data_IF_745191578350
#
_entry.id   IF_745191578350
#
_cell.length_a   1.000
_cell.length_b   1.000
_cell.length_c   1.000
_cell.angle_alpha   90.00
_cell.angle_beta   90.00
_cell.angle_gamma   90.00
#
_symmetry.space_group_name_H-M   'P 1'
#
loop_
_entity.id
_entity.type
_entity.pdbx_description
1 polymer ?
#
# COMPACT_ATOMS: atom_id res chain seq x y z
N UNK A 1 -10.35 -9.26 9.78
CA UNK A 1 -10.18 -10.49 9.90
C UNK A 1 -10.94 -12.43 9.44
N UNK A 2 -12.69 -11.81 10.77
CA UNK A 2 -13.05 -13.02 10.62
C UNK A 2 -14.54 -13.16 10.35
N UNK A 3 -14.95 -11.69 8.87
CA UNK A 3 -16.15 -12.11 8.36
C UNK A 3 -15.75 -12.88 7.52
N UNK A 4 -14.86 -12.68 6.36
CA UNK A 4 -15.18 -13.67 5.06
C UNK A 4 -15.29 -15.33 5.18
N UNK A 5 -15.03 -15.60 6.74
CA UNK A 5 -14.76 -17.11 7.24
C UNK A 5 -16.00 -17.19 7.54
N UNK A 6 -16.73 -16.35 8.39
CA UNK A 6 -18.73 -16.35 8.65
C UNK A 6 -19.35 -16.80 7.40
N UNK A 7 -18.95 -16.40 6.37
CA UNK A 7 -19.90 -17.17 4.95
C UNK A 7 -19.38 -18.04 4.36
N UNK A 8 -18.38 -18.78 4.57
CA UNK A 8 -17.95 -20.15 4.33
C UNK A 8 -17.94 -21.14 5.83
N UNK A 9 -17.88 -19.97 6.98
CA UNK A 9 -18.21 -21.70 7.90
C UNK A 9 -19.55 -21.68 7.79
N UNK A 10 -19.89 -23.13 8.61
CA UNK A 10 -20.94 -23.89 8.43
C UNK A 10 -22.32 -22.98 9.57
N UNK A 11 -21.91 -21.91 10.08
CA UNK A 11 -22.82 -21.82 11.14
C UNK A 11 -23.98 -20.62 10.08
N UNK A 12 -23.51 -19.77 9.43
CA UNK A 12 -24.20 -18.89 8.72
C UNK A 12 -25.38 -19.43 7.83
N UNK A 13 -25.09 -20.39 6.93
CA UNK A 13 -26.11 -20.71 6.06
C UNK A 13 -26.78 -22.26 6.88
N UNK A 14 -27.51 -22.72 6.94
CA UNK A 14 -28.51 -23.73 8.05
C UNK A 14 -27.83 -24.57 7.15
N UNK A 15 -27.34 -25.75 7.49
CA UNK A 15 -26.73 -27.16 6.92
C UNK A 15 -26.48 -27.19 5.33
N UNK A 16 -26.20 -26.04 4.97
CA UNK A 16 -25.85 -26.10 3.64
C UNK A 16 -24.56 -25.66 3.30
N UNK A 17 -23.92 -26.66 2.90
CA UNK A 17 -22.51 -26.22 2.72
C UNK A 17 -21.71 -25.45 1.07
N UNK A 18 -21.47 -24.66 1.83
CA UNK A 18 -21.04 -23.45 0.71
C UNK A 18 -19.62 -24.39 -0.15
N UNK A 19 -20.22 -25.44 -0.85
CA UNK A 19 -19.14 -25.69 -2.01
C UNK A 19 -18.89 -24.87 -2.53
N UNK A 20 -17.57 -24.07 -3.05
CA UNK A 20 -17.15 -23.28 -4.17
C UNK A 20 -16.28 -24.21 -4.95
N UNK A 21 -16.66 -24.15 -6.77
CA UNK A 21 -15.58 -24.92 -6.91
C UNK A 21 -14.84 -23.50 -7.87
N UNK A 22 -13.14 -24.34 -7.97
CA UNK A 22 -12.30 -23.50 -7.95
C UNK A 22 -12.15 -24.24 -9.38
N UNK A 23 -11.68 -23.87 -10.63
CA UNK A 23 -11.45 -24.12 -11.88
C UNK A 23 -10.11 -23.57 -12.41
N UNK A 24 -8.99 -23.67 -12.89
CA UNK A 24 -7.91 -23.73 -13.03
C UNK A 24 -8.00 -23.95 -14.25
N UNK A 25 -7.79 -23.02 -15.22
CA UNK A 25 -7.09 -23.55 -16.58
C UNK A 25 -5.74 -23.23 -17.46
N UNK A 26 -5.07 -24.18 -17.33
CA UNK A 26 -3.84 -23.99 -18.01
C UNK A 26 -4.52 -23.89 -19.90
N UNK A 27 -3.93 -22.83 -20.42
CA UNK A 27 -4.09 -22.91 -21.83
C UNK A 27 -2.85 -23.44 -22.98
N UNK A 28 -2.70 -24.67 -23.22
CA UNK A 28 -1.66 -24.95 -24.02
C UNK A 28 -1.57 -24.03 -24.99
N UNK A 29 -0.57 -23.50 -25.56
CA UNK A 29 0.06 -22.82 -26.81
C UNK A 29 0.24 -23.24 -27.98
N UNK A 30 -0.26 -22.81 -28.95
CA UNK A 30 0.07 -23.86 -30.15
C UNK A 30 1.41 -24.23 -30.47
N UNK A 31 1.66 -25.53 -31.03
CA UNK A 31 2.96 -26.42 -31.14
C UNK A 31 3.18 -26.22 -31.85
N UNK A 32 3.75 -24.54 -32.24
CA UNK A 32 4.75 -24.51 -33.20
C UNK A 32 5.62 -25.22 -33.68
N UNK A 33 5.39 -26.58 -34.21
CA UNK A 33 6.59 -27.50 -34.37
C UNK A 33 7.89 -26.96 -35.56
N UNK A 34 8.74 -26.26 -34.99
CA UNK A 34 9.80 -26.12 -35.60
C UNK A 34 10.75 -26.48 -34.78
N UNK A 35 11.69 -28.02 -35.32
CA UNK A 35 12.52 -28.89 -34.95
C UNK A 35 13.77 -27.70 -34.93
N UNK A 36 14.14 -27.27 -33.98
CA UNK A 36 15.30 -26.50 -33.67
C UNK A 36 16.70 -27.48 -34.10
N UNK A 37 18.23 -27.79 -34.49
CA UNK A 37 18.85 -28.54 -34.63
C UNK A 37 20.08 -28.36 -33.24
N UNK A 38 20.16 -29.71 -32.94
CA UNK A 38 20.83 -29.81 -31.72
C UNK A 38 22.33 -29.34 -31.97
N UNK A 39 22.46 -28.83 -30.28
CA UNK A 39 24.07 -28.38 -30.56
C UNK A 39 24.99 -29.20 -29.82
N UNK A 40 26.51 -29.00 -30.34
CA UNK A 40 27.40 -29.83 -29.94
C UNK A 40 27.88 -29.38 -28.66
N UNK A 41 28.40 -30.20 -27.45
CA UNK A 41 28.92 -30.40 -26.09
C UNK A 41 30.26 -29.32 -26.39
N UNK A 42 30.16 -28.82 -25.29
CA UNK A 42 31.08 -28.39 -24.62
C UNK A 42 31.61 -27.70 -23.43
N UNK A 43 32.33 -28.25 -22.79
CA UNK A 43 32.63 -28.22 -21.50
C UNK A 43 33.23 -27.12 -20.45
N UNK A 44 32.73 -26.33 -19.70
CA UNK A 44 33.79 -25.85 -18.71
C UNK A 44 32.57 -25.39 -17.31
N UNK A 45 33.05 -25.71 -16.08
CA UNK A 45 32.44 -25.19 -14.82
C UNK A 45 32.29 -23.85 -14.34
N UNK A 46 31.40 -23.44 -14.33
CA UNK A 46 31.30 -22.68 -12.63
C UNK A 46 30.34 -22.55 -11.66
N UNK A 47 30.88 -22.82 -10.62
CA UNK A 47 29.21 -23.36 -9.45
C UNK A 47 28.88 -22.07 -8.75
N UNK A 48 27.77 -21.68 -8.36
CA UNK A 48 27.06 -20.92 -7.86
C UNK A 48 26.49 -21.55 -6.94
N UNK A 49 26.25 -20.78 -5.79
CA UNK A 49 25.76 -21.24 -4.80
C UNK A 49 24.26 -21.92 -4.14
N UNK A 50 24.16 -22.56 -3.18
CA UNK A 50 23.21 -23.48 -3.03
C UNK A 50 22.10 -22.39 -2.76
N UNK A 51 20.95 -21.46 -3.33
CA UNK A 51 19.78 -21.33 -2.32
C UNK A 51 18.99 -21.86 -1.51
N UNK A 52 18.67 -21.26 -0.76
CA UNK A 52 18.01 -22.13 0.19
C UNK A 52 16.58 -22.37 -0.56
N UNK A 53 15.77 -23.87 -0.55
CA UNK A 53 14.84 -23.85 -0.78
C UNK A 53 13.78 -23.49 -0.07
N UNK A 54 13.05 -22.39 -0.33
CA UNK A 54 11.76 -22.29 -0.13
C UNK A 54 10.60 -23.66 -0.22
N UNK A 55 10.28 -24.05 0.51
CA UNK A 55 8.95 -24.99 1.18
C UNK A 55 7.51 -24.46 -0.43
N UNK A 56 7.50 -25.38 -1.29
CA UNK A 56 6.33 -25.11 -2.02
C UNK A 56 5.02 -25.10 -1.62
N UNK A 57 4.39 -24.02 -1.26
CA UNK A 57 2.77 -24.01 -0.38
C UNK A 57 2.08 -24.81 -1.59
N UNK A 58 2.09 -26.03 -0.75
CA UNK A 58 1.14 -27.25 -0.82
C UNK A 58 -0.52 -27.25 -0.86
N UNK A 59 -0.88 -26.86 -1.63
CA UNK A 59 -2.19 -26.82 -2.33
C UNK A 59 -3.40 -27.81 -1.83
N UNK A 60 -2.69 -29.34 -1.58
CA UNK A 60 -3.26 -30.05 -0.88
C UNK A 60 -3.93 -30.05 0.52
N UNK A 61 -3.38 -28.50 1.29
CA UNK A 61 -3.53 -28.27 2.84
C UNK A 61 -4.70 -27.76 2.67
N UNK A 62 -5.27 -27.38 2.12
CA UNK A 62 -6.89 -26.32 2.28
C UNK A 62 -7.99 -27.00 2.12
N UNK A 63 -8.34 -26.66 3.55
CA UNK A 63 -10.19 -28.02 3.71
C UNK A 63 -10.82 -27.79 2.33
N UNK A 64 -11.45 -28.47 2.31
CA UNK A 64 -12.32 -28.96 1.46
C UNK A 64 -12.98 -28.38 0.31
N UNK A 65 -12.19 -28.25 -1.14
CA UNK A 65 -12.76 -27.64 -2.19
C UNK A 65 -11.87 -28.37 -3.28
N UNK A 66 -12.94 -28.71 -4.33
CA UNK A 66 -11.96 -29.61 -5.35
C UNK A 66 -11.41 -28.49 -6.47
N UNK A 67 -10.46 -28.34 -6.14
CA UNK A 67 -8.95 -27.55 -6.62
C UNK A 67 -8.93 -28.75 -8.28
N UNK A 68 -9.67 -28.20 -9.02
CA UNK A 68 -9.52 -28.96 -10.44
C UNK A 68 -8.25 -28.44 -11.39
N UNK A 69 -6.78 -28.70 -11.19
CA UNK A 69 -5.55 -28.34 -11.72
C UNK A 69 -5.60 -28.96 -12.84
N UNK A 70 -6.10 -28.60 -14.36
CA UNK A 70 -6.23 -28.93 -15.95
C UNK A 70 -4.61 -29.28 -16.03
N UNK A 71 -4.24 -30.44 -16.30
CA UNK A 71 -3.39 -30.25 -17.36
C UNK A 71 -3.22 -32.01 -18.22
N UNK A 72 -3.67 -32.17 -19.35
CA UNK A 72 -3.36 -33.30 -20.58
C UNK A 72 -4.99 -33.67 -20.58
N UNK A 73 -4.90 -34.64 -22.51
CA UNK A 73 -6.04 -34.66 -22.65
C UNK A 73 -6.58 -36.29 -22.46
N UNK A 74 -6.19 -36.74 -21.39
CA UNK A 74 -5.97 -38.23 -20.35
C UNK A 74 -7.54 -37.56 -20.12
N UNK A 75 -8.35 -36.36 -19.68
CA UNK A 75 -9.48 -35.90 -19.18
C UNK A 75 -10.57 -35.80 -20.19
N UNK A 76 -10.19 -35.31 -21.10
CA UNK A 76 -11.11 -35.23 -22.52
C UNK A 76 -12.06 -36.17 -22.80
N UNK A 77 -10.74 -37.60 -22.87
CA UNK A 77 -11.23 -39.26 -22.68
C UNK A 77 -12.52 -39.40 -21.38
N UNK A 78 -12.34 -39.14 -20.46
CA UNK A 78 -13.30 -39.36 -19.44
C UNK A 78 -14.70 -38.59 -19.31
N UNK A 79 -14.08 -36.94 -19.90
CA UNK A 79 -15.75 -36.11 -19.83
C UNK A 79 -16.33 -36.25 -21.17
N UNK A 80 -16.11 -36.95 -22.08
CA UNK A 80 -16.81 -37.64 -23.33
C UNK A 80 -17.89 -38.96 -22.94
N UNK A 81 -17.59 -39.54 -21.82
CA UNK A 81 -17.76 -40.56 -21.50
C UNK A 81 -18.74 -40.63 -20.16
N UNK A 82 -18.77 -39.40 -19.24
CA UNK A 82 -18.80 -39.90 -17.97
C UNK A 82 -20.51 -38.42 -18.00
N UNK A 83 -20.49 -38.01 -19.21
CA UNK A 83 -21.62 -36.73 -19.34
C UNK A 83 -22.56 -37.04 -20.25
N UNK A 84 -22.65 -37.88 -20.80
CA UNK A 84 -23.74 -38.45 -21.74
C UNK A 84 -24.34 -39.65 -21.71
N UNK A 85 -25.67 -40.51 -21.23
CA UNK A 85 -26.96 -39.39 -21.87
C UNK A 85 -27.79 -39.61 -20.66
N UNK A 86 -28.56 -38.55 -19.98
CA UNK A 86 -29.94 -39.08 -19.98
C UNK A 86 -31.03 -38.93 -20.88
N UNK A 87 -30.89 -39.51 -21.63
CA UNK A 87 -32.06 -39.71 -22.65
C UNK A 87 -32.51 -38.41 -23.37
N UNK A 88 -32.32 -38.16 -25.20
CA UNK A 88 -33.65 -38.05 -25.64
C UNK A 88 -34.77 -38.98 -25.71
N UNK A 89 -35.99 -37.80 -25.96
CA UNK A 89 -37.17 -38.78 -26.42
C UNK A 89 -37.05 -39.03 -28.05
N UNK A 90 -37.15 -39.58 -28.70
CA UNK A 90 -37.48 -40.49 -29.84
C UNK A 90 -38.91 -39.81 -30.65
N UNK A 91 -38.77 -38.88 -31.55
CA UNK A 91 -40.15 -38.69 -32.27
C UNK A 91 -40.76 -39.56 -32.93
N UNK A 92 -41.21 -40.16 -33.13
CA UNK A 92 -42.50 -40.66 -34.25
C UNK A 92 -43.47 -41.80 -33.54
N UNK A 93 -44.53 -41.55 -32.70
CA UNK A 93 -45.79 -42.18 -32.88
C UNK A 93 -47.50 -41.58 -33.40
N UNK A 94 -47.86 -41.80 -34.93
CA UNK A 94 -49.33 -41.82 -34.93
C UNK A 94 -50.03 -41.97 -33.13
N UNK A 95 -51.30 -41.36 -33.43
CA UNK A 95 -52.22 -41.33 -33.28
C UNK A 95 -52.83 -42.55 -32.50
N UNK A 96 -53.59 -42.89 -31.33
CA UNK A 96 -55.07 -43.49 -31.12
C UNK A 96 -55.66 -42.50 -29.93
N UNK A 97 -56.87 -42.18 -30.06
CA UNK A 97 -57.63 -41.79 -29.07
C UNK A 97 -57.49 -43.15 -27.68
N UNK A 98 -58.11 -42.54 -26.55
CA UNK A 98 -58.58 -43.13 -25.46
C UNK A 98 -58.69 -42.53 -24.21
N UNK A 99 -59.68 -42.71 -23.21
CA UNK A 99 -59.86 -41.92 -22.14
C UNK A 99 -59.10 -42.04 -21.01
N UNK A 100 -58.95 -41.47 -20.17
CA UNK A 100 -59.58 -41.53 -18.26
C UNK A 100 -58.46 -41.51 -17.81
N UNK A 101 -58.77 -40.53 -16.36
CA UNK A 101 -58.39 -40.55 -14.52
C UNK A 101 -57.04 -40.64 -14.55
N UNK A 102 -56.81 -39.05 -13.81
CA UNK A 102 -56.57 -38.89 -12.10
C UNK A 102 -55.51 -39.65 -11.87
N UNK A 103 -54.28 -38.85 -11.20
CA UNK A 103 -53.34 -39.36 -10.20
C UNK A 103 -52.35 -38.36 -10.16
N UNK A 104 -53.26 -37.48 -9.17
CA UNK A 104 -51.81 -36.65 -8.72
C UNK A 104 -50.46 -36.51 -7.54
N UNK A 105 -49.32 -36.62 -7.86
CA UNK A 105 -48.08 -37.09 -7.19
C UNK A 105 -47.44 -35.61 -7.28
N UNK A 106 -47.25 -34.78 -6.42
CA UNK A 106 -46.37 -33.60 -6.66
C UNK A 106 -44.77 -34.07 -5.71
N UNK A 107 -44.19 -34.21 -6.72
CA UNK A 107 -42.39 -34.48 -6.16
C UNK A 107 -42.42 -32.72 -6.23
N UNK A 108 -41.79 -32.12 -5.25
CA UNK A 108 -41.39 -31.01 -5.03
C UNK A 108 -39.93 -31.20 -6.07
N UNK A 109 -39.36 -30.77 -6.88
CA UNK A 109 -38.22 -30.25 -8.09
C UNK A 109 -37.56 -29.30 -7.45
N UNK A 110 -36.63 -29.43 -5.74
CA UNK A 110 -35.52 -28.87 -5.39
C UNK A 110 -34.79 -27.61 -6.29
N UNK A 111 -35.30 -26.82 -7.13
CA UNK A 111 -33.97 -25.98 -7.46
C UNK A 111 -32.80 -26.22 -7.56
N UNK A 112 -31.96 -26.76 -7.42
CA UNK A 112 -30.50 -26.68 -7.25
C UNK A 112 -29.87 -25.48 -7.61
N UNK A 113 -29.90 -24.76 -6.47
CA UNK A 113 -28.89 -23.25 -6.77
C UNK A 113 -27.54 -23.63 -7.06
N UNK A 114 -27.71 -23.28 -8.74
CA UNK A 114 -26.03 -23.25 -9.49
C UNK A 114 -25.26 -23.04 -8.58
N UNK A 115 -24.19 -23.53 -7.89
CA UNK A 115 -23.23 -23.37 -7.00
C UNK A 115 -22.47 -22.01 -7.59
N UNK A 116 -22.13 -21.04 -6.94
CA UNK A 116 -21.17 -19.66 -7.53
C UNK A 116 -19.45 -20.40 -7.44
N UNK A 117 -19.02 -20.38 -8.95
CA UNK A 117 -18.20 -20.95 -9.37
C UNK A 117 -16.87 -19.82 -9.46
N UNK A 118 -15.73 -19.85 -9.06
CA UNK A 118 -14.91 -18.76 -9.63
C UNK A 118 -14.16 -19.31 -10.73
N UNK A 119 -13.65 -19.04 -11.37
CA UNK A 119 -12.66 -19.30 -12.77
C UNK A 119 -11.79 -18.74 -12.97
N UNK A 120 -10.28 -19.03 -12.30
CA UNK A 120 -8.87 -18.23 -12.81
C UNK A 120 -8.37 -19.06 -14.01
N UNK A 121 -8.14 -18.61 -15.17
CA UNK A 121 -7.72 -18.49 -16.09
C UNK A 121 -6.14 -18.32 -15.96
N UNK A 122 -5.04 -19.25 -16.19
CA UNK A 122 -3.98 -18.85 -16.11
C UNK A 122 -3.28 -19.74 -17.71
N UNK A 123 -2.65 -18.59 -18.23
CA UNK A 123 -2.48 -18.71 -19.58
C UNK A 123 -1.02 -18.82 -19.58
N UNK A 124 -0.09 -19.25 -18.84
CA UNK A 124 0.95 -19.18 -18.94
C UNK A 124 1.62 -19.89 -16.91
N UNK A 125 2.23 -20.65 -16.72
CA UNK A 125 2.82 -21.13 -15.52
C UNK A 125 3.76 -20.12 -14.88
N UNK A 126 3.98 -19.13 -15.18
CA UNK A 126 4.30 -18.18 -14.45
C UNK A 126 3.31 -17.36 -13.78
N UNK A 127 1.93 -17.74 -14.29
CA UNK A 127 0.78 -17.01 -13.55
C UNK A 127 0.33 -18.09 -12.09
N UNK A 128 0.91 -18.95 -12.01
CA UNK A 128 0.26 -20.36 -11.01
C UNK A 128 0.50 -19.75 -9.37
N UNK A 129 2.21 -19.31 -9.31
CA UNK A 129 2.14 -18.34 -8.06
C UNK A 129 1.55 -17.62 -7.90
N UNK A 130 0.76 -16.66 -8.57
CA UNK A 130 -0.14 -15.68 -8.41
C UNK A 130 -1.57 -16.43 -7.74
N UNK A 131 -2.19 -17.24 -8.71
CA UNK A 131 -3.43 -17.78 -8.81
C UNK A 131 -3.55 -18.18 -7.54
N UNK A 132 -2.37 -18.98 -6.92
CA UNK A 132 -2.11 -19.43 -5.13
C UNK A 132 -2.55 -18.45 -4.31
N UNK A 133 -1.59 -17.55 -4.34
CA UNK A 133 -1.81 -16.23 -3.77
C UNK A 133 -3.11 -15.62 -3.65
N UNK A 134 -4.06 -15.15 -5.14
CA UNK A 134 -5.32 -15.16 -4.86
C UNK A 134 -6.16 -16.15 -3.88
N UNK A 135 -6.11 -17.26 -4.15
CA UNK A 135 -6.86 -18.24 -3.79
C UNK A 135 -6.63 -18.45 -2.10
N UNK A 136 -5.62 -18.73 -1.78
CA UNK A 136 -5.04 -18.26 -0.25
C UNK A 136 -5.42 -16.84 0.71
N UNK A 137 -5.78 -15.94 -0.26
CA UNK A 137 -5.98 -14.25 -0.26
C UNK A 137 -7.49 -14.18 0.08
N UNK A 138 -8.51 -15.04 -0.95
CA UNK A 138 -9.97 -15.32 -0.71
C UNK A 138 -10.24 -16.21 0.53
N UNK A 139 -9.21 -17.28 0.59
CA UNK A 139 -9.65 -18.16 1.94
C UNK A 139 -8.63 -16.74 3.68
N UNK A 140 -8.60 -15.89 3.49
CA UNK A 140 -7.88 -15.37 4.21
C UNK A 140 -7.08 -15.91 4.87
N UNK A 141 -5.94 -16.58 4.36
CA UNK A 141 -4.53 -17.31 4.68
C UNK A 141 -3.49 -15.78 4.89
N UNK A 142 -3.17 -15.43 5.66
CA UNK A 142 -1.97 -14.36 6.33
C UNK A 142 -0.72 -14.81 5.41
N UNK A 143 -0.12 -13.78 4.96
CA UNK A 143 1.18 -14.52 3.97
C UNK A 143 1.16 -15.10 2.69
N UNK A 144 -0.35 -15.38 2.14
CA UNK A 144 -0.12 -16.19 1.21
C UNK A 144 0.04 -15.44 -0.08
N UNK A 145 0.40 -14.55 -0.36
CA UNK A 145 1.23 -13.83 -1.36
C UNK A 145 2.41 -13.20 -0.82
N UNK A 146 3.63 -14.01 -1.43
CA UNK A 146 5.03 -14.44 -0.68
C UNK A 146 5.68 -13.55 -0.97
N UNK A 147 5.39 -13.16 -2.64
CA UNK A 147 6.12 -12.01 -3.07
C UNK A 147 5.77 -10.84 -3.89
N UNK A 148 6.46 -9.57 -3.74
CA UNK A 148 5.58 -8.40 -4.38
C UNK A 148 5.28 -8.41 -5.80
N UNK A 149 5.84 -9.41 -6.36
CA UNK A 149 5.74 -9.38 -7.91
C UNK A 149 3.94 -10.23 -7.75
N UNK A 150 3.68 -11.64 -7.40
CA UNK A 150 2.44 -12.02 -7.39
C UNK A 150 1.19 -10.76 -6.77
N UNK A 151 1.67 -10.30 -5.55
CA UNK A 151 0.77 -9.19 -5.39
C UNK A 151 0.76 -7.97 -6.35
N UNK A 152 1.78 -7.89 -7.05
CA UNK A 152 0.91 -6.65 -8.37
C UNK A 152 0.61 -7.06 -9.78
N UNK A 153 1.08 -8.60 -9.84
CA UNK A 153 0.11 -9.20 -10.98
C UNK A 153 -1.49 -9.38 -10.59
N UNK A 154 -1.81 -9.52 -9.51
CA UNK A 154 -2.67 -10.33 -8.61
C UNK A 154 -3.56 -8.59 -8.84
N UNK A 155 -2.83 -7.63 -8.49
CA UNK A 155 -3.83 -6.16 -8.25
C UNK A 155 -4.05 -5.50 -9.74
N UNK A 156 -2.97 -5.45 -10.47
CA UNK A 156 -3.02 -5.40 -11.74
C UNK A 156 -4.14 -6.06 -12.28
N UNK A 157 -4.51 -7.58 -12.26
CA UNK A 157 -5.40 -7.98 -13.16
C UNK A 157 -7.03 -7.53 -12.60
N UNK A 158 -6.78 -7.78 -11.27
CA UNK A 158 -8.32 -7.48 -10.75
C UNK A 158 -8.89 -6.03 -10.68
N UNK A 159 -7.93 -4.92 -10.84
CA UNK A 159 -8.19 -3.53 -11.33
C UNK A 159 -8.41 -3.42 -12.55
N UNK A 160 -7.49 -4.23 -13.36
CA UNK A 160 -7.84 -4.15 -14.42
C UNK A 160 -9.91 -4.64 -15.19
N UNK A 161 -9.55 -5.74 -14.72
CA UNK A 161 -10.97 -6.65 -14.74
C UNK A 161 -11.97 -5.77 -13.92
N UNK A 162 -11.99 -5.45 -12.77
CA UNK A 162 -12.69 -4.46 -12.08
C UNK A 162 -13.79 -3.87 -12.40
N UNK A 163 -14.73 -3.93 -12.77
CA UNK A 163 -16.25 -2.99 -13.27
C UNK A 163 -15.94 -1.18 -12.59
N UNK A 164 -15.88 -1.61 -11.75
CA UNK A 164 -15.42 -0.53 -10.68
C UNK A 164 -14.84 0.28 -10.54
N UNK A 165 -13.19 -0.08 -11.49
CA UNK A 165 -11.87 0.44 -11.59
C UNK A 165 -11.90 1.09 -13.28
N UNK A 166 -12.49 0.67 -14.20
CA UNK A 166 -12.58 1.04 -15.35
C UNK A 166 -12.72 2.42 -15.81
N UNK A 167 -14.10 2.61 -14.88
CA UNK A 167 -14.32 4.09 -15.24
C UNK A 167 -13.68 5.46 -14.25
N UNK A 168 -12.69 5.84 -14.38
CA UNK A 168 -12.01 7.01 -14.13
C UNK A 168 -12.61 8.07 -13.51
N UNK A 169 -13.82 8.34 -13.63
CA UNK A 169 -14.92 9.55 -13.26
C UNK A 169 -15.74 9.10 -12.29
N UNK A 170 -15.97 7.74 -12.43
CA UNK A 170 -16.85 7.04 -11.47
C UNK A 170 -17.11 7.73 -9.84
N UNK A 171 -18.21 8.58 -9.27
CA UNK A 171 -18.33 9.34 -7.71
C UNK A 171 -17.88 7.62 -7.15
N UNK A 172 -17.63 7.59 -5.82
CA UNK A 172 -17.61 6.79 -4.70
C UNK A 172 -19.03 5.74 -4.48
N UNK A 173 -20.11 6.55 -4.75
CA UNK A 173 -21.23 5.58 -4.28
C UNK A 173 -21.15 4.75 -5.63
N UNK A 174 -20.74 5.20 -6.97
CA UNK A 174 -21.21 3.99 -8.54
C UNK A 174 -19.74 2.88 -7.82
N UNK A 175 -18.71 3.47 -7.57
CA UNK A 175 -17.69 2.44 -7.05
C UNK A 175 -18.02 1.55 -5.87
N UNK A 176 -18.30 2.03 -4.84
CA UNK A 176 -18.89 0.92 -3.70
C UNK A 176 -20.02 0.02 -4.20
N UNK A 177 -20.83 0.74 -5.21
CA UNK A 177 -22.13 -0.25 -5.87
C UNK A 177 -21.20 -1.37 -6.91
N UNK A 178 -20.31 -1.06 -7.19
CA UNK A 178 -19.74 -1.95 -8.16
C UNK A 178 -19.03 -2.81 -7.68
N UNK A 179 -18.22 -2.86 -6.60
CA UNK A 179 -17.95 -3.83 -5.82
C UNK A 179 -18.55 -3.99 -4.61
N UNK A 180 -19.78 -4.97 -5.35
CA UNK A 180 -20.70 -5.81 -4.73
C UNK A 180 -20.02 -6.61 -3.82
N UNK A 181 -20.34 -6.96 -2.64
CA UNK A 181 -19.85 -7.73 -1.71
C UNK A 181 -18.22 -7.33 -1.33
N UNK A 182 -18.11 -6.24 -1.18
CA UNK A 182 -16.51 -5.65 -0.62
C UNK A 182 -15.49 -6.04 -1.01
N UNK A 183 -15.43 -6.96 -2.32
CA UNK A 183 -14.17 -8.20 -2.56
C UNK A 183 -12.75 -7.44 -2.87
N UNK A 184 -13.05 -6.28 -3.95
CA UNK A 184 -12.12 -5.61 -4.20
C UNK A 184 -11.26 -4.69 -3.16
N UNK A 185 -11.99 -4.00 -2.56
CA UNK A 185 -12.01 -3.24 -1.26
C UNK A 185 -10.93 -4.31 -0.02
N UNK A 186 -11.10 -5.23 0.26
CA UNK A 186 -10.87 -6.52 0.84
C UNK A 186 -9.60 -6.92 0.32
N UNK A 187 -9.36 -6.95 -0.71
CA UNK A 187 -8.18 -7.31 -1.79
C UNK A 187 -6.95 -6.03 -1.79
N UNK A 188 -7.76 -5.03 -1.99
CA UNK A 188 -6.79 -3.86 -1.34
C UNK A 188 -6.51 -3.39 -0.09
N UNK A 189 -7.39 -3.67 0.97
CA UNK A 189 -6.98 -3.86 2.24
C UNK A 189 -5.98 -5.18 2.67
N UNK A 190 -6.29 -6.10 2.42
CA UNK A 190 -5.13 -7.12 1.55
C UNK A 190 -3.39 -6.68 1.42
N UNK A 191 -3.26 -6.36 0.56
CA UNK A 191 -2.45 -5.61 -0.71
C UNK A 191 -1.93 -4.16 0.49
N UNK A 192 -2.72 -3.44 0.84
CA UNK A 192 -1.53 -2.01 1.42
C UNK A 192 -2.53 -1.42 2.42
N UNK A 193 -2.91 -2.41 3.34
CA UNK A 193 -3.65 -2.08 4.64
C UNK A 193 -3.18 -1.67 5.62
N UNK A 194 -1.39 -1.64 5.72
CA UNK A 194 -0.59 -1.05 6.49
C UNK A 194 -0.18 -0.39 5.54
N UNK A 195 -0.55 1.41 5.62
CA UNK A 195 0.15 2.08 5.17
C UNK A 195 1.08 2.08 5.30
N UNK A 196 1.75 2.16 6.66
CA UNK A 196 2.86 2.67 7.45
C UNK A 196 3.85 1.52 6.42
N UNK A 197 3.85 0.36 6.49
CA UNK A 197 4.20 -0.56 5.62
C UNK A 197 4.96 -0.34 4.28
N UNK A 198 3.87 0.30 3.64
CA UNK A 198 3.54 0.62 2.54
C UNK A 198 4.71 2.11 2.12
N UNK A 199 4.56 2.71 2.80
CA UNK A 199 5.49 3.76 2.87
C UNK A 199 6.96 3.70 3.59
N UNK A 200 7.12 2.96 3.79
CA UNK A 200 8.59 2.29 4.11
C UNK A 200 9.36 1.60 3.07
N UNK A 201 8.48 0.96 1.92
CA UNK A 201 9.18 0.74 0.71
C UNK A 201 8.74 1.58 -0.28
N UNK A 202 9.67 1.90 -1.43
CA UNK A 202 9.58 2.39 -2.17
C UNK A 202 8.77 1.69 -3.73
N UNK A 203 8.87 0.38 -3.47
CA UNK A 203 8.36 -0.04 -4.68
C UNK A 203 6.46 -0.08 -4.32
N UNK A 204 6.43 -0.07 -3.31
CA UNK A 204 4.74 -0.18 -2.84
C UNK A 204 4.60 1.02 -3.01
N UNK A 205 5.39 1.58 -2.24
CA UNK A 205 5.31 3.20 -2.11
C UNK A 205 4.21 3.38 -4.27
N UNK A 206 5.36 3.16 -5.17
CA UNK A 206 5.05 3.44 -6.23
C UNK A 206 3.91 2.63 -7.08
N UNK A 207 3.77 1.59 -6.37
CA UNK A 207 2.74 0.78 -6.70
C UNK A 207 0.99 1.61 -6.31
N UNK A 208 1.52 1.89 -4.49
CA UNK A 208 -0.15 2.19 -4.26
C UNK A 208 -0.39 3.46 -5.51
N UNK A 209 0.63 4.47 -5.47
CA UNK A 209 0.41 6.08 -6.19
C UNK A 209 0.20 5.53 -7.76
N UNK A 210 0.30 4.38 -8.23
CA UNK A 210 0.00 4.16 -9.52
C UNK A 210 -1.49 3.33 -9.55
N UNK A 211 -2.42 3.36 -8.47
CA UNK A 211 -3.65 2.63 -8.48
C UNK A 211 -4.57 3.82 -9.21
N UNK A 212 -5.62 3.41 -9.73
CA UNK A 212 -6.72 4.10 -10.39
C UNK A 212 -7.65 5.04 -9.13
N UNK A 213 -8.18 5.97 -10.05
CA UNK A 213 -8.64 6.69 -8.67
C UNK A 213 -9.80 5.60 -7.93
N UNK A 214 -10.80 4.91 -8.51
CA UNK A 214 -11.77 4.41 -7.89
C UNK A 214 -11.06 3.39 -6.79
N UNK A 215 -9.71 2.47 -7.56
CA UNK A 215 -9.26 1.67 -6.21
C UNK A 215 -8.77 2.33 -5.27
N UNK A 216 -7.98 3.67 -5.36
CA UNK A 216 -7.62 4.75 -4.39
C UNK A 216 -8.70 4.98 -3.41
N UNK A 217 -9.90 5.08 -3.77
CA UNK A 217 -11.17 5.50 -3.14
C UNK A 217 -11.84 4.50 -2.66
N UNK A 218 -11.67 2.99 -3.17
CA UNK A 218 -12.17 2.14 -2.03
C UNK A 218 -11.06 1.72 -0.87
N UNK A 219 -9.74 2.18 -0.86
CA UNK A 219 -8.73 1.91 0.12
C UNK A 219 -9.30 2.89 0.89
N UNK A 220 -9.39 3.86 0.73
CA UNK A 220 -8.86 5.17 1.58
C UNK A 220 -10.36 5.41 2.45
N UNK A 221 -11.53 4.40 1.84
CA UNK A 221 -12.95 4.27 2.27
C UNK A 221 -12.63 3.61 3.72
N UNK A 222 -12.14 2.36 3.52
CA UNK A 222 -12.20 1.07 4.09
C UNK A 222 -12.10 1.18 5.78
N UNK A 223 -12.57 0.89 6.63
CA UNK A 223 -12.62 1.09 8.15
C UNK A 223 -11.19 0.22 8.61
N UNK A 224 -11.17 -0.44 7.69
CA UNK A 224 -9.81 -1.91 7.79
C UNK A 224 -8.52 -1.51 7.64
N UNK A 225 -8.65 -0.50 7.23
CA UNK A 225 -7.16 0.56 7.35
C UNK A 225 -6.41 0.34 8.47
N UNK A 226 -4.96 -0.15 8.28
CA UNK A 226 -3.78 -0.23 9.57
C UNK A 226 -3.49 0.90 9.41
N UNK A 227 -3.53 1.91 10.23
CA UNK A 227 -2.58 3.19 10.00
C UNK A 227 -2.28 3.46 10.86
N UNK A 228 -1.34 4.33 11.53
CA UNK A 228 -0.72 4.78 13.10
C UNK A 228 -1.29 5.96 13.50
N UNK A 229 -1.80 6.95 12.43
CA UNK A 229 -3.11 8.01 12.41
C UNK A 229 -3.96 8.21 11.08
N UNK A 230 -4.69 9.15 11.51
CA UNK A 230 -5.32 9.72 10.23
C UNK A 230 -4.47 10.52 9.31
N UNK A 231 -3.32 11.06 9.89
CA UNK A 231 -2.46 11.39 8.96
C UNK A 231 -1.72 11.50 8.12
N UNK A 232 -1.50 9.80 8.03
CA UNK A 232 -1.29 8.59 6.81
C UNK A 232 -1.97 8.69 5.98
N UNK A 233 -3.33 8.86 5.76
CA UNK A 233 -4.74 8.75 5.31
C UNK A 233 -4.07 10.60 4.26
N UNK A 234 -4.49 11.31 5.16
CA UNK A 234 -4.09 12.77 4.59
C UNK A 234 -2.86 12.72 3.56
N UNK A 235 -1.49 12.52 4.21
CA UNK A 235 -0.64 12.41 3.58
C UNK A 235 -0.83 11.36 2.03
N UNK A 236 -1.11 9.92 2.62
CA UNK A 236 -1.22 9.38 1.35
C UNK A 236 -2.37 9.76 0.23
N UNK A 237 -2.96 10.58 0.48
CA UNK A 237 -4.12 11.19 -0.41
C UNK A 237 -3.36 12.42 -0.99
N UNK A 238 -2.66 13.02 -0.33
CA UNK A 238 -1.73 14.15 -0.86
C UNK A 238 -1.13 14.01 -1.85
N UNK A 239 0.04 12.77 -1.58
CA UNK A 239 0.90 12.18 -2.42
C UNK A 239 0.36 11.77 -3.71
N UNK A 240 -1.05 11.13 -3.66
CA UNK A 240 -1.72 10.44 -5.02
C UNK A 240 -1.65 11.44 -6.09
N UNK A 241 -2.81 12.59 -5.04
CA UNK A 241 -2.95 13.93 -5.67
C UNK A 241 -1.70 14.31 -6.80
N UNK A 242 -0.46 14.24 -6.51
CA UNK A 242 0.60 14.94 -6.90
C UNK A 242 1.03 14.16 -7.76
N UNK A 243 0.98 12.94 -7.17
CA UNK A 243 1.64 11.74 -8.64
C UNK A 243 0.21 11.78 -10.27
N UNK A 244 -0.30 12.73 -10.16
CA UNK A 244 -1.32 12.69 -10.63
C UNK A 244 -0.71 13.83 -12.40
N UNK A 245 -0.26 12.92 -13.37
CA UNK A 245 0.24 14.19 -14.44
C UNK A 245 -0.29 15.15 -15.12
N UNK A 246 -1.98 14.83 -15.19
CA UNK A 246 -2.34 16.19 -15.12
C UNK A 246 -3.23 17.03 -14.10
N UNK A 247 -3.33 18.38 -14.42
CA UNK A 247 -4.27 19.12 -13.56
C UNK A 247 -5.96 19.25 -13.66
N UNK A 248 -6.08 18.11 -14.44
CA UNK A 248 -7.71 17.93 -14.29
C UNK A 248 -7.39 16.02 -13.26
N UNK A 249 -6.76 15.52 -13.76
CA UNK A 249 -6.64 14.04 -13.10
C UNK A 249 -6.42 14.73 -11.59
N UNK A 250 -5.51 15.65 -11.19
CA UNK A 250 -5.18 16.21 -9.60
C UNK A 250 -6.27 16.23 -9.14
N UNK A 251 -7.04 17.43 -9.80
CA UNK A 251 -8.13 17.98 -9.03
C UNK A 251 -9.21 17.25 -8.99
N UNK A 252 -9.99 15.82 -9.96
CA UNK A 252 -10.72 14.85 -9.87
C UNK A 252 -10.53 13.97 -8.80
N UNK A 253 -8.84 13.72 -8.31
CA UNK A 253 -8.63 12.89 -6.93
C UNK A 253 -8.72 13.80 -6.01
N UNK A 254 -8.00 14.91 -5.99
CA UNK A 254 -7.92 16.39 -4.87
C UNK A 254 -10.20 16.14 -4.57
N UNK A 255 -10.95 16.34 -5.31
CA UNK A 255 -12.44 16.09 -5.57
C UNK A 255 -13.24 14.82 -4.43
N UNK A 256 -12.43 13.83 -5.00
CA UNK A 256 -12.66 12.66 -4.60
C UNK A 256 -12.20 11.93 -3.60
N UNK A 257 -10.88 12.36 -3.16
CA UNK A 257 -10.45 11.92 -1.88
C UNK A 257 -9.93 12.75 -0.88
N UNK A 258 -10.15 14.23 -0.71
CA UNK A 258 -10.56 15.03 0.39
C UNK A 258 -11.44 14.53 1.40
N UNK A 259 -13.23 13.81 0.85
CA UNK A 259 -13.83 13.74 1.64
C UNK A 259 -13.92 12.34 2.52
N UNK A 260 -12.50 11.71 2.04
CA UNK A 260 -12.39 10.37 2.67
C UNK A 260 -11.72 10.66 3.79
N UNK A 261 -10.79 11.53 4.06
CA UNK A 261 -10.20 12.33 5.10
C UNK A 261 -10.75 12.35 6.70
N UNK A 262 -10.85 11.59 7.48
CA UNK A 262 -11.38 12.02 8.81
C UNK A 262 -10.56 13.19 9.35
N UNK A 263 -10.92 14.39 8.86
CA UNK A 263 -10.12 15.52 9.62
C UNK A 263 -10.09 15.80 11.22
N UNK A 264 -11.55 15.13 12.09
CA UNK A 264 -11.12 15.44 13.31
C UNK A 264 -10.61 14.73 14.04
N UNK A 265 -9.82 13.23 13.64
CA UNK A 265 -9.06 12.38 13.82
C UNK A 265 -7.75 12.51 13.65
N UNK A 266 -7.28 13.84 12.96
CA UNK A 266 -5.73 13.72 12.30
C UNK A 266 -5.03 14.92 13.67
N UNK A 267 -4.22 14.53 13.80
CA UNK A 267 -3.09 15.82 14.98
C UNK A 267 -3.40 16.92 14.54
N UNK A 268 -2.92 17.67 15.41
CA UNK A 268 -3.08 19.02 15.87
C UNK A 268 -2.37 19.89 14.71
N UNK A 269 -0.90 19.29 14.86
CA UNK A 269 0.14 20.12 14.20
C UNK A 269 -0.64 19.24 12.49
N UNK A 270 -0.80 18.37 11.88
CA UNK A 270 -1.83 17.87 10.39
C UNK A 270 -2.89 18.44 10.07
N UNK A 271 -3.72 19.09 11.41
CA UNK A 271 -5.31 19.71 11.08
C UNK A 271 -4.43 21.30 10.45
N UNK A 272 -3.51 21.78 11.80
CA UNK A 272 -2.88 23.21 11.27
C UNK A 272 -2.29 23.05 10.00
N UNK A 273 -1.69 22.31 9.32
CA UNK A 273 -1.09 22.19 7.96
C UNK A 273 -2.38 22.55 7.49
N UNK A 274 -3.63 21.74 7.36
CA UNK A 274 -4.23 21.42 6.36
C UNK A 274 -5.43 22.92 6.32
N UNK A 275 -5.59 23.71 7.50
CA UNK A 275 -6.31 24.55 7.74
C UNK A 275 -6.03 25.77 7.23
N UNK A 276 -4.71 26.20 7.01
CA UNK A 276 -4.12 27.04 6.24
C UNK A 276 -4.61 27.59 4.91
N UNK A 277 -4.52 28.95 4.77
CA UNK A 277 -5.12 29.85 3.65
C UNK A 277 -4.36 28.89 2.35
N UNK A 278 -4.90 28.06 0.96
CA UNK A 278 -4.44 27.68 0.23
C UNK A 278 -4.20 28.99 -1.03
N UNK A 279 -2.54 29.23 -0.02
CA UNK A 279 -1.80 29.66 -1.37
C UNK A 279 -1.05 29.05 -2.83
N UNK A 280 -1.63 27.92 -1.94
CA UNK A 280 -1.26 26.95 -3.01
C UNK A 280 -2.46 25.70 -3.38
N UNK A 281 -2.38 25.39 -4.59
CA UNK A 281 -3.45 24.57 -4.74
C UNK A 281 -3.51 23.23 -4.76
N UNK A 282 -2.01 22.76 -3.79
CA UNK A 282 -1.67 21.69 -3.49
C UNK A 282 -2.11 21.49 -2.10
N UNK A 283 -2.95 21.85 -1.29
CA UNK A 283 -3.31 21.17 -0.21
C UNK A 283 -4.55 20.61 -0.59
N UNK A 284 -4.52 19.49 -0.10
CA UNK A 284 -5.81 18.78 -0.45
C UNK A 284 -6.84 18.81 0.08
N UNK A 285 -6.93 19.15 1.27
CA UNK A 285 -8.42 19.71 2.10
C UNK A 285 -8.88 21.34 1.82
N UNK A 286 -7.87 22.07 0.72
CA UNK A 286 -8.39 23.58 0.81
C UNK A 286 -9.90 23.78 0.64
N UNK A 287 -10.69 22.86 0.04
CA UNK A 287 -12.18 22.99 0.04
C UNK A 287 -12.74 23.07 0.93
N UNK A 288 -12.26 22.85 2.65
CA UNK A 288 -12.59 22.77 3.62
C UNK A 288 -12.18 23.65 4.61
N UNK A 289 -11.74 24.50 4.06
CA UNK A 289 -10.23 25.87 4.91
C UNK A 289 -11.22 26.49 6.13
N UNK A 290 -12.20 26.84 5.72
CA UNK A 290 -12.83 27.41 6.56
C UNK A 290 -13.54 26.47 8.42
N UNK A 291 -14.23 25.77 7.29
CA UNK A 291 -14.60 24.15 8.66
C UNK A 291 -13.41 23.82 9.23
N UNK A 292 -12.17 23.72 8.64
CA UNK A 292 -11.06 23.12 9.09
C UNK A 292 -10.56 24.28 10.30
N UNK A 293 -10.53 25.17 10.23
CA UNK A 293 -10.32 26.42 11.48
C UNK A 293 -10.93 26.64 12.57
N UNK A 294 -12.73 26.25 12.02
CA UNK A 294 -13.60 25.85 13.02
C UNK A 294 -13.30 24.95 13.96
N UNK A 295 -12.80 23.54 13.17
CA UNK A 295 -12.59 22.59 13.74
C UNK A 295 -10.91 22.40 14.81
N UNK A 296 -10.29 23.40 14.32
CA UNK A 296 -9.14 23.45 14.83
C UNK A 296 -9.63 24.58 16.70
N UNK A 297 -10.05 25.23 16.35
CA UNK A 297 -10.48 25.85 17.31
C UNK A 297 -11.35 24.70 18.14
N UNK A 298 -12.45 24.34 17.58
CA UNK A 298 -13.24 23.36 18.63
C UNK A 298 -12.37 21.78 19.13
N UNK A 299 -11.31 21.56 18.73
CA UNK A 299 -10.57 20.42 19.03
C UNK A 299 -9.78 20.92 20.61
N UNK A 300 -8.98 22.32 20.24
CA UNK A 300 -8.44 23.25 21.47
C UNK A 300 -9.65 23.16 22.80
N UNK A 301 -10.89 23.27 22.60
CA UNK A 301 -11.60 23.64 23.57
C UNK A 301 -12.58 22.82 24.08
N UNK A 302 -12.92 21.67 23.15
CA UNK A 302 -14.45 20.47 23.08
C UNK A 302 -13.62 19.05 24.13
N UNK A 303 -14.84 19.17 24.81
CA UNK A 303 -14.24 17.47 25.29
C UNK A 303 -14.81 16.66 24.10
N UNK A 304 -14.44 15.07 24.35
CA UNK A 304 -14.92 14.18 23.48
C UNK A 304 -16.54 14.56 22.34
N UNK A 305 -17.04 14.17 23.66
CA UNK A 305 -18.66 14.19 23.56
C UNK A 305 -19.24 15.57 22.98
N UNK A 306 -19.28 17.31 23.14
CA UNK A 306 -19.32 17.73 22.63
C UNK A 306 -18.57 17.88 21.37
N UNK A 307 -17.38 17.81 20.73
CA UNK A 307 -16.55 17.25 19.46
C UNK A 307 -17.91 16.76 18.42
N UNK A 308 -18.56 16.04 18.56
CA UNK A 308 -19.00 14.90 17.81
C UNK A 308 -20.52 16.41 17.30
N UNK A 309 -21.22 16.54 18.67
CA UNK A 309 -22.52 17.27 18.14
C UNK A 309 -22.19 18.48 17.69
N UNK A 310 -20.86 19.07 17.92
CA UNK A 310 -20.56 20.38 16.38
C UNK A 310 -20.20 20.05 15.37
N UNK A 311 -19.43 18.35 15.17
CA UNK A 311 -19.48 18.22 13.52
C UNK A 311 -20.41 18.11 13.48
N UNK A 312 -21.47 17.36 13.39
CA UNK A 312 -23.21 17.03 13.54
C UNK A 312 -23.66 18.51 12.80
N UNK A 313 -23.36 19.80 13.64
CA UNK A 313 -24.28 20.90 13.41
C UNK A 313 -23.13 21.66 12.18
N UNK A 314 -22.14 21.04 11.87
CA UNK A 314 -21.11 22.05 11.07
C UNK A 314 -21.52 21.67 9.68
N UNK A 315 -22.15 22.55 9.03
CA UNK A 315 -22.87 22.17 7.39
C UNK A 315 -22.22 22.29 6.40
N UNK A 316 -22.10 21.42 5.55
CA UNK A 316 -21.39 20.67 4.69
C UNK A 316 -19.71 20.26 5.33
N UNK A 317 -19.82 19.39 6.47
CA UNK A 317 -18.89 18.78 6.65
C UNK A 317 -19.19 17.60 5.87
N UNK A 318 -17.88 16.65 5.13
CA UNK A 318 -18.24 15.28 4.94
C UNK A 318 -18.43 14.78 6.24
N UNK A 319 -18.97 13.70 5.57
CA UNK A 319 -19.84 12.33 6.08
C UNK A 319 -18.92 11.73 6.84
N UNK A 320 -17.26 11.33 6.35
CA UNK A 320 -16.63 11.35 7.00
C UNK A 320 -15.83 11.54 8.25
N UNK A 321 -16.21 12.98 8.45
CA UNK A 321 -16.02 13.40 9.44
C UNK A 321 -16.66 12.66 10.86
N UNK A 322 -17.61 12.45 10.46
CA UNK A 322 -18.04 11.70 11.47
C UNK A 322 -17.95 10.09 11.97
N UNK A 323 -17.29 9.69 11.15
CA UNK A 323 -16.82 8.28 11.52
C UNK A 323 -16.11 8.11 12.49
N UNK A 324 -15.19 7.31 13.34
CA UNK A 324 -14.61 6.80 14.54
C UNK A 324 -13.54 6.62 13.41
N UNK A 325 -12.50 7.03 14.47
CA UNK A 325 -10.94 6.65 14.04
C UNK A 325 -10.97 4.94 13.33
N UNK A 326 -9.82 4.93 12.46
CA UNK A 326 -9.72 3.76 11.80
C UNK A 326 -9.19 2.46 12.46
N UNK A 327 -8.70 1.50 12.12
CA UNK A 327 -7.52 0.45 12.65
C UNK A 327 -6.45 1.19 13.38
N UNK A 328 -6.15 2.09 14.15
CA UNK A 328 -5.00 2.85 14.46
C UNK A 328 -4.32 1.80 15.35
N UNK A 329 -2.84 1.45 14.81
CA UNK A 329 -1.87 1.09 15.26
C UNK A 329 -0.80 1.68 15.76
N UNK A 330 -0.70 2.66 16.87
CA UNK A 330 0.05 3.51 17.13
C UNK A 330 1.53 3.33 16.62
N UNK A 331 2.38 3.87 16.14
CA UNK A 331 4.04 3.87 16.24
C UNK A 331 4.36 3.86 17.58
N UNK A 332 4.58 2.41 18.22
CA UNK A 332 5.23 2.92 19.61
C UNK A 332 6.54 3.60 20.01
N UNK A 333 7.24 3.69 19.39
CA UNK A 333 8.40 5.22 19.49
C UNK A 333 7.98 6.20 18.32
N UNK A 334 7.20 5.93 17.28
CA UNK A 334 7.49 7.27 16.69
C UNK A 334 8.01 6.67 14.35
N UNK A 335 8.32 7.44 13.72
CA UNK A 335 8.98 7.05 12.73
C UNK A 335 10.57 6.76 12.51
N UNK A 336 11.09 6.07 12.21
CA UNK A 336 12.51 5.40 11.82
C UNK A 336 12.83 5.56 10.23
N UNK A 337 14.17 6.40 10.11
CA UNK A 337 14.74 6.56 8.88
C UNK A 337 15.73 6.02 8.77
N UNK A 338 16.43 4.93 8.20
CA UNK A 338 17.81 4.90 7.69
C UNK A 338 18.15 5.04 6.66
N UNK A 339 19.44 5.59 6.34
CA UNK A 339 20.21 6.48 5.28
C UNK A 339 21.44 5.73 5.34
N UNK A 340 21.74 4.73 3.83
CA UNK A 340 23.70 4.50 3.96
C UNK A 340 23.86 6.26 2.80
N UNK A 341 24.75 6.53 3.34
CA UNK A 341 25.23 8.07 3.09
C UNK A 341 26.61 7.67 2.33
N UNK A 342 27.24 7.46 1.15
CA UNK A 342 28.21 7.50 0.83
C UNK A 342 29.21 8.23 1.32
N UNK A 343 30.19 7.44 1.55
CA UNK A 343 31.67 8.59 2.28
C UNK A 343 31.93 9.10 1.20
N UNK A 344 32.06 8.90 -0.19
CA UNK A 344 32.43 9.94 -1.04
C UNK A 344 31.91 10.77 -1.47
N UNK A 345 30.22 10.80 -1.46
CA UNK A 345 29.80 12.00 -1.51
C UNK A 345 29.59 12.93 -0.77
N UNK A 346 30.14 12.69 0.88
CA UNK A 346 30.51 13.65 1.72
C UNK A 346 31.71 14.32 1.72
N UNK A 347 32.81 13.61 0.96
CA UNK A 347 34.14 13.79 0.93
C UNK A 347 33.38 15.05 -0.07
N UNK A 348 32.98 15.44 -1.00
CA UNK A 348 32.88 16.25 -2.28
C UNK A 348 32.71 17.10 -1.89
N UNK A 349 30.97 17.03 -1.01
CA UNK A 349 30.33 18.05 -0.39
C UNK A 349 31.16 18.94 0.26
N UNK A 350 32.01 18.14 1.07
CA UNK A 350 33.06 18.92 1.94
C UNK A 350 33.93 19.94 1.49
N UNK A 351 34.49 18.92 0.08
CA UNK A 351 35.56 19.56 -0.64
C UNK A 351 34.68 21.05 -1.41
N UNK A 352 33.53 20.85 -1.62
CA UNK A 352 32.95 21.54 -2.71
C UNK A 352 32.46 23.15 -1.66
N UNK A 353 32.10 22.82 -0.08
CA UNK A 353 31.66 23.66 0.40
C UNK A 353 32.83 24.76 0.37
N UNK A 354 33.84 24.19 0.98
CA UNK A 354 35.74 24.50 0.99
C UNK A 354 35.87 25.43 -0.19
N UNK A 355 35.83 25.01 -0.87
CA UNK A 355 36.04 25.97 -2.24
C UNK A 355 35.30 26.94 -2.65
N UNK A 356 34.35 26.60 -2.84
CA UNK A 356 33.04 27.34 -2.81
C UNK A 356 32.85 28.27 -2.23
N UNK A 357 33.29 28.09 -0.84
CA UNK A 357 32.80 29.16 0.79
C UNK A 357 30.84 29.21 0.99
N UNK A 358 30.19 27.84 0.29
CA UNK A 358 28.63 28.08 0.44
C UNK A 358 27.95 27.08 1.69
N UNK A 359 27.49 27.09 1.43
CA UNK A 359 26.64 25.79 2.55
C UNK A 359 26.47 24.50 1.83
N UNK A 360 27.14 23.05 1.27
CA UNK A 360 25.95 22.26 0.69
C UNK A 360 25.66 21.32 1.20
N UNK A 361 24.35 21.07 0.45
CA UNK A 361 23.27 20.72 1.59
C UNK A 361 22.97 18.57 0.92
N UNK A 362 23.73 17.33 1.81
CA UNK A 362 23.31 16.37 0.98
C UNK A 362 22.04 16.16 1.95
N UNK A 363 20.88 15.51 0.96
CA UNK A 363 19.29 14.81 1.92
C UNK A 363 19.48 13.28 1.67
N UNK A 364 18.69 12.92 2.90
CA UNK A 364 18.53 11.52 2.32
C UNK A 364 17.11 11.23 1.73
N UNK A 365 16.72 10.30 1.26
CA UNK A 365 15.39 9.75 0.59
C UNK A 365 14.24 10.87 2.07
N UNK A 366 12.81 10.51 1.51
CA UNK A 366 12.08 10.70 2.36
C UNK A 366 11.54 9.49 3.27
N UNK A 367 11.32 9.58 4.33
CA UNK A 367 10.57 8.63 5.45
C UNK A 367 9.29 8.80 5.32
N UNK A 368 8.71 7.59 6.01
CA UNK A 368 7.15 7.30 5.75
C UNK A 368 6.71 8.19 6.63
N UNK A 369 5.11 8.44 6.59
CA UNK A 369 4.63 10.14 6.90
C UNK A 369 4.38 10.10 8.33
N UNK A 370 4.75 11.08 9.62
CA UNK A 370 4.17 11.45 10.71
C UNK A 370 3.60 12.99 11.13
N UNK A 371 2.91 13.20 11.07
CA UNK A 371 2.21 14.26 10.99
C UNK A 371 1.58 14.87 9.84
N UNK A 372 1.38 13.87 8.97
CA UNK A 372 1.14 13.78 7.45
C UNK A 372 1.46 15.04 6.60
N UNK A 373 3.18 14.77 6.97
CA UNK A 373 3.93 15.07 6.19
C UNK A 373 5.48 13.74 6.31
N UNK A 374 6.04 13.51 5.43
CA UNK A 374 7.76 12.86 5.30
C UNK A 374 8.45 13.70 6.13
N UNK A 375 9.47 13.00 6.61
CA UNK A 375 10.72 13.56 7.24
C UNK A 375 11.89 12.98 6.54
N UNK A 376 12.90 14.26 6.84
CA UNK A 376 14.11 14.07 5.75
C UNK A 376 15.72 13.87 6.82
N UNK A 377 16.59 13.86 6.58
CA UNK A 377 18.08 13.92 6.96
C UNK A 377 18.18 15.02 6.05
N UNK A 378 18.72 15.59 6.63
CA UNK A 378 20.26 16.66 5.89
C UNK A 378 21.26 17.04 6.39
N UNK A 379 22.40 16.57 5.76
CA UNK A 379 23.72 16.46 5.69
C UNK A 379 24.21 18.10 5.70
N UNK A 380 24.55 18.66 6.54
CA UNK A 380 24.92 20.51 5.55
C UNK A 380 26.66 20.64 5.95
N UNK A 381 27.10 20.42 4.87
CA UNK A 381 28.79 21.27 5.27
C UNK A 381 28.84 22.68 5.15
N UNK A 382 29.14 23.27 5.48
CA UNK A 382 29.28 24.54 6.04
C UNK A 382 31.02 25.25 6.28
N UNK A 383 31.39 25.78 5.72
CA UNK A 383 32.78 26.35 6.07
C UNK A 383 32.43 27.47 6.82
N UNK A 384 33.43 26.94 8.13
CA UNK A 384 34.14 27.76 9.62
C UNK A 384 35.14 28.44 10.10
N UNK A 385 35.77 29.03 10.22
CA UNK A 385 37.31 29.02 10.68
C UNK A 385 38.70 28.51 10.04
N UNK A 386 38.30 28.54 8.30
CA UNK A 386 39.44 28.02 7.73
C UNK A 386 39.29 26.83 7.17
N UNK A 387 38.29 25.97 7.65
CA UNK A 387 37.67 24.33 7.29
C UNK A 387 36.31 24.21 6.94
N UNK A 388 35.85 22.96 6.78
CA UNK A 388 34.43 22.30 7.14
C UNK A 388 34.24 22.26 7.86
N UNK A 389 33.23 22.23 8.38
CA UNK A 389 32.12 21.73 9.45
C UNK A 389 30.87 20.93 8.95
N UNK A 390 31.11 19.60 9.53
CA UNK A 390 29.73 18.85 9.23
C UNK A 390 28.29 18.76 10.06
N UNK A 391 27.38 19.32 9.78
CA UNK A 391 26.27 19.44 10.44
C UNK A 391 25.13 18.49 10.24
N UNK A 392 24.16 17.86 10.86
CA UNK A 392 23.36 16.72 11.20
C UNK A 392 22.06 17.16 11.45
N UNK A 393 20.91 17.58 10.46
CA UNK A 393 19.71 17.92 10.78
C UNK A 393 18.78 17.18 10.26
N UNK A 394 17.46 17.26 10.89
CA UNK A 394 16.20 16.83 10.82
C UNK A 394 15.16 17.61 10.25
N UNK A 395 14.63 17.27 9.13
CA UNK A 395 12.99 17.95 9.49
C UNK A 395 12.07 17.84 8.31
N UNK A 396 10.64 17.84 8.82
CA UNK A 396 9.43 17.53 8.01
C UNK A 396 9.80 18.02 6.62
N UNK A 397 9.26 17.66 5.35
CA UNK A 397 8.94 17.88 3.92
C UNK A 397 7.82 18.79 3.71
N UNK A 398 7.80 19.33 2.44
CA UNK A 398 6.77 20.02 2.64
C UNK A 398 5.62 20.86 3.44
N UNK A 399 6.14 21.61 4.71
CA UNK A 399 5.38 22.22 5.79
C UNK A 399 4.97 23.69 5.21
N UNK A 400 3.58 23.58 5.07
CA UNK A 400 3.31 24.96 3.81
C UNK A 400 3.75 25.96 5.51
N UNK A 401 4.60 26.67 4.27
CA UNK A 401 4.53 28.61 5.01
C UNK A 401 3.47 28.91 5.67
N UNK A 402 4.29 29.43 7.23
CA UNK A 402 3.76 29.96 8.30
C UNK A 402 3.09 28.96 9.55
N UNK A 403 3.87 27.97 8.93
CA UNK A 403 3.47 26.94 10.18
C UNK A 403 4.40 27.01 10.90
N UNK A 404 4.22 26.97 12.33
CA UNK A 404 4.98 26.40 13.61
C UNK A 404 5.13 25.45 13.94
N UNK A 405 6.05 24.34 14.21
CA UNK A 405 5.81 23.41 15.22
C UNK A 405 7.44 23.14 16.02
N UNK A 406 7.39 21.98 16.47
CA UNK A 406 8.61 21.43 17.27
C UNK A 406 7.86 20.16 17.17
N UNK A 407 9.27 19.17 17.76
CA UNK A 407 9.66 17.89 17.61
C UNK A 407 10.34 17.03 17.99
N UNK A 408 10.01 15.90 18.94
CA UNK A 408 11.19 15.08 19.85
C UNK A 408 11.34 14.16 18.65
N UNK A 409 13.27 14.12 18.43
CA UNK A 409 13.84 13.26 17.98
C UNK A 409 14.99 12.19 18.11
N UNK A 410 15.80 11.05 17.84
CA UNK A 410 16.77 10.29 18.45
C UNK A 410 17.39 10.33 16.83
N UNK A 411 18.70 11.25 16.71
CA UNK A 411 19.55 11.18 15.53
C UNK A 411 20.89 10.03 15.96
N UNK A 412 21.16 9.02 15.24
CA UNK A 412 21.77 7.69 15.58
C UNK A 412 22.79 7.89 14.55
N UNK A 413 24.00 7.01 14.77
CA UNK A 413 25.30 6.73 13.85
C UNK A 413 26.30 5.60 15.06
N UNK A 414 26.33 4.62 14.32
CA UNK A 414 26.90 3.57 14.90
C UNK A 414 26.46 3.46 16.53
N UNK A 415 26.93 3.42 17.35
CA UNK A 415 26.48 3.53 18.59
C UNK A 415 26.47 4.71 19.16
N UNK A 416 26.44 5.67 18.80
CA UNK A 416 26.15 7.08 19.12
C UNK A 416 24.32 7.48 18.95
N UNK A 417 24.11 7.93 19.80
CA UNK A 417 22.59 8.27 19.86
C UNK A 417 22.58 9.26 20.75
N UNK A 418 22.19 10.51 20.01
CA UNK A 418 21.78 12.41 20.08
C UNK A 418 19.80 12.33 20.30
N UNK A 419 19.27 12.28 21.64
CA UNK A 419 18.37 12.93 21.80
C UNK A 419 18.30 14.13 21.92
N UNK A 420 17.33 14.75 21.18
CA UNK A 420 17.04 16.19 21.34
C UNK A 420 15.31 16.94 21.43
N UNK A 421 14.76 17.60 21.79
CA UNK A 421 13.42 18.19 21.18
C UNK A 421 13.83 20.25 20.50
N UNK A 422 13.02 19.94 19.69
CA UNK A 422 13.88 20.89 18.65
C UNK A 422 12.89 22.06 19.45
N UNK A 423 13.29 23.65 19.18
CA UNK A 423 12.56 24.61 19.60
C UNK A 423 11.90 24.68 18.79
N UNK A 424 11.08 25.88 19.33
CA UNK A 424 9.62 26.25 17.89
C UNK A 424 10.17 26.82 16.47
N UNK A 425 9.73 25.82 15.60
CA UNK A 425 10.57 26.52 13.90
C UNK A 425 9.16 26.69 13.02
N UNK A 426 9.63 27.49 12.35
CA UNK A 426 9.23 27.70 11.25
C UNK A 426 10.10 27.97 9.13
N UNK A 427 11.68 26.67 9.87
CA UNK A 427 12.58 26.76 9.12
C UNK A 427 12.22 25.21 8.38
N UNK A 428 13.25 24.84 7.92
CA UNK A 428 13.40 23.42 7.28
C UNK A 428 14.19 22.04 7.99
N UNK A 429 14.39 22.91 9.37
CA UNK A 429 14.74 21.95 10.00
C UNK A 429 15.42 22.26 11.41
N UNK A 430 15.72 21.08 12.47
CA UNK A 430 16.69 21.31 13.57
C UNK A 430 17.62 19.97 14.02
N UNK A 431 18.87 20.22 14.26
CA UNK A 431 19.69 19.06 14.81
C UNK A 431 21.16 20.06 14.81
N UNK A 432 22.77 19.40 15.11
CA UNK A 432 23.52 19.97 15.22
C UNK A 432 24.77 20.20 14.28
N UNK A 433 24.94 21.35 14.75
CA UNK A 433 26.20 22.00 13.46
C UNK A 433 27.19 21.85 13.71
N UNK A 434 27.87 20.35 14.79
CA UNK A 434 28.70 19.64 15.00
C UNK A 434 28.51 18.51 15.44
N UNK A 435 27.84 17.30 14.52
CA UNK A 435 27.16 16.50 14.75
C UNK A 435 28.40 15.72 15.44
N UNK A 436 29.35 15.52 14.63
CA UNK A 436 30.54 14.45 14.98
C UNK A 436 31.52 14.93 15.88
N UNK A 437 31.26 15.48 16.99
CA UNK A 437 32.17 16.69 17.56
C UNK A 437 33.71 17.20 17.04
N UNK A 438 34.16 17.57 15.57
CA UNK A 438 34.95 17.42 14.64
C UNK A 438 35.38 18.99 14.49
N UNK A 439 36.48 19.23 14.93
CA UNK A 439 37.09 20.60 13.82
C UNK A 439 36.97 20.41 12.84
N UNK A 440 36.91 22.21 12.30
CA UNK A 440 36.86 22.58 11.08
C UNK A 440 38.09 21.60 10.62
N UNK A 441 37.36 20.71 9.40
CA UNK A 441 38.37 20.05 8.58
C UNK A 441 39.20 20.73 7.41
N UNK A 442 40.55 21.48 8.05
CA UNK A 442 41.34 22.33 7.35
C UNK A 442 41.58 21.53 6.06
N UNK A 443 42.53 22.51 5.19
CA UNK A 443 43.07 21.54 4.25
C UNK A 443 42.09 21.84 2.05
N UNK A 444 42.04 21.21 1.83
CA UNK A 444 41.00 21.26 0.69
C UNK A 444 39.61 20.58 1.22
N UNK A 445 39.03 21.37 2.56
CA UNK A 445 37.58 20.95 3.11
C UNK A 445 37.62 19.31 3.24
N UNK A 446 38.26 18.34 3.28
CA UNK A 446 38.00 17.02 3.48
C UNK A 446 39.65 16.50 4.61
N UNK A 447 39.85 16.17 5.79
CA UNK A 447 40.85 15.41 6.32
C UNK A 447 40.59 14.61 6.81
N UNK A 448 40.81 13.37 5.82
CA UNK A 448 40.87 11.87 6.12
C UNK A 448 41.01 11.54 7.35
N UNK A 449 42.32 11.96 8.05
CA UNK A 449 43.13 11.40 8.96
C UNK A 449 42.37 11.72 10.31
N UNK A 450 41.57 13.19 10.05
CA UNK A 450 40.81 13.88 11.54
C UNK A 450 39.45 12.83 11.50
N UNK A 451 39.04 12.73 10.49
CA UNK A 451 37.99 11.81 10.22
C UNK A 451 38.04 10.67 10.76
N UNK A 452 39.05 9.78 10.32
CA UNK A 452 39.28 8.82 10.77
C UNK A 452 39.39 8.64 11.99
N UNK A 453 40.77 9.35 12.73
CA UNK A 453 40.99 9.49 13.75
C UNK A 453 39.52 9.99 15.01
N UNK A 454 38.56 10.39 14.64
CA UNK A 454 37.18 10.58 15.12
C UNK A 454 36.48 8.86 15.00
N UNK A 455 37.11 7.83 14.55
CA UNK A 455 36.20 6.41 14.22
C UNK A 455 35.34 6.86 13.23
N UNK A 456 35.61 7.85 12.31
CA UNK A 456 33.98 7.88 11.56
C UNK A 456 35.00 7.06 10.10
N UNK A 457 33.71 6.80 8.75
CA UNK A 457 34.08 5.72 7.86
C UNK A 457 35.13 6.67 6.75
N UNK A 458 36.05 6.31 6.20
CA UNK A 458 36.97 6.95 5.54
C UNK A 458 36.55 6.43 4.11
N UNK A 459 36.10 5.21 3.84
CA UNK A 459 34.89 4.92 2.66
C UNK A 459 33.95 3.78 2.50
N UNK A 460 32.88 3.78 1.47
CA UNK A 460 32.28 3.10 1.76
C UNK A 460 30.78 3.90 2.27
N UNK A 461 29.98 2.80 2.86
CA UNK A 461 28.92 3.71 3.29
C UNK A 461 28.71 3.97 4.63
N UNK A 462 28.12 5.23 5.07
CA UNK A 462 27.60 5.86 6.20
C UNK A 462 26.33 5.54 6.84
N UNK A 463 25.78 4.39 7.56
CA UNK A 463 24.66 4.10 8.31
C UNK A 463 24.23 5.42 9.35
N UNK A 464 23.41 6.55 8.98
CA UNK A 464 22.41 7.54 9.62
C UNK A 464 21.12 6.90 10.03
N UNK A 465 20.91 7.05 11.04
CA UNK A 465 19.54 6.81 11.43
C UNK A 465 18.92 7.99 12.24
N UNK A 466 17.79 8.40 11.64
CA UNK A 466 16.91 9.13 12.41
C UNK A 466 15.53 8.48 13.14
N UNK A 467 14.85 8.72 13.77
CA UNK A 467 14.10 8.31 15.11
C UNK A 467 12.82 9.46 15.19
N UNK A 468 11.66 10.14 14.37
CA UNK A 468 11.26 10.68 14.85
C UNK A 468 10.17 10.43 15.98
N UNK A 469 10.28 10.75 17.23
CA UNK A 469 9.19 10.47 18.35
C UNK A 469 8.01 11.29 18.29
N UNK A 470 7.76 12.16 18.08
CA UNK A 470 6.61 13.29 17.98
C UNK A 470 6.60 14.78 17.14
N UNK A 471 5.69 14.93 16.56
CA UNK A 471 5.80 16.29 16.23
C UNK A 471 4.39 17.18 16.74
N UNK A 472 4.34 18.58 16.93
CA UNK A 472 3.15 19.32 17.69
C UNK A 472 3.55 20.35 16.58
#
# INVERSE_FOLDING_TARGET
MAFLAQCFKQETVHNVRADVDLVIRTIEGPDDGVAAPKPKRATLAAAAPKGAACDPLQLTSFPAHNIALDTSEYFRVQQGACWKDAAEPDANAKARDGSSFSGSSSSSSAAHAKRPVVRLTIDRAEQLPAAEAVIAAMYGVPDAISSLEQQQMLLQSIVEQAPCCRNSSAGLAAVLAADVGGKIQQLLVAAYGDLQAVWSDAQQQAMLLALPLPAMQLLLSSDQLCVPSEDTVLYTAKKYVQAQKTTAKAAAAKAALAPLVRAPQLSMFALSCAALPASSGQQLLSIYALKLVSLQSLKRIAFTGELAAALEAMEGAPASWLLRPRQIKPLVDGVRLQWRLPVEQLQQACRDSFAQQQVVHIYSPDSPPLGAVAWRMLVECEQQEGGTVVGLFVGPVEVPAGIYYKFETTLSWQDSKHTFSSPCLNSDGHGYNDFFDMKPMAGDGWDAAAWAAAGLPTAGEMLLEVFVHSVQ
#
